data_IF_995335914725
#
_entry.id   IF_995335914725
#
_cell.length_a   1.000
_cell.length_b   1.000
_cell.length_c   1.000
_cell.angle_alpha   90.00
_cell.angle_beta   90.00
_cell.angle_gamma   90.00
#
_symmetry.space_group_name_H-M   'P 1'
#
loop_
_entity.id
_entity.type
_entity.pdbx_description
1 polymer ?
#
# COMPACT_ATOMS: atom_id res chain seq x y z
N UNK A 1 4.97 -8.38 4.24
CA UNK A 1 4.90 -7.97 5.38
C UNK A 1 5.69 -8.10 6.49
N UNK A 2 6.93 -8.82 6.75
CA UNK A 2 7.41 -8.98 7.22
C UNK A 2 7.97 -7.95 8.24
N UNK A 3 8.23 -7.79 9.72
CA UNK A 3 8.96 -6.72 10.06
C UNK A 3 8.16 -5.67 10.71
N UNK A 4 6.74 -5.66 10.13
CA UNK A 4 5.52 -4.73 10.72
C UNK A 4 4.32 -5.30 11.38
N UNK A 5 3.86 -3.73 11.80
CA UNK A 5 2.38 -4.14 12.83
C UNK A 5 1.42 -4.25 11.95
N UNK A 6 0.84 -5.05 11.11
CA UNK A 6 -0.56 -5.24 10.16
C UNK A 6 -1.93 -5.82 10.29
N UNK A 7 -2.68 -5.30 9.71
CA UNK A 7 -3.96 -5.84 9.50
C UNK A 7 -4.37 -5.82 7.88
N UNK A 8 -5.28 -7.20 7.66
CA UNK A 8 -5.50 -7.28 6.21
C UNK A 8 -7.07 -7.39 6.30
N UNK A 9 -7.67 -7.23 5.48
CA UNK A 9 -8.93 -7.73 4.97
C UNK A 9 -8.76 -8.19 3.91
N UNK A 10 -9.63 -9.12 3.31
CA UNK A 10 -10.20 -10.36 2.36
C UNK A 10 -11.38 -9.96 1.87
N UNK A 11 -11.68 -9.87 0.82
CA UNK A 11 -13.16 -9.78 -0.10
C UNK A 11 -13.11 -11.04 0.17
N UNK A 12 -14.73 -11.48 0.78
CA UNK A 12 -15.36 -12.96 0.96
C UNK A 12 -15.58 -13.11 -0.58
N UNK A 13 -15.10 -14.26 -0.87
CA UNK A 13 -15.59 -14.42 -2.36
C UNK A 13 -17.09 -15.57 -2.56
N UNK A 14 -18.10 -15.20 -2.74
CA UNK A 14 -19.32 -16.00 -2.72
C UNK A 14 -19.16 -16.55 -4.21
N UNK A 15 -18.49 -16.73 -4.65
CA UNK A 15 -18.06 -17.76 -6.00
C UNK A 15 -16.73 -18.38 -6.01
N UNK A 16 -16.29 -19.28 -6.64
CA UNK A 16 -14.69 -19.56 -6.44
C UNK A 16 -14.12 -18.49 -8.20
N UNK A 17 -15.24 -17.93 -8.68
CA UNK A 17 -14.59 -17.59 -10.22
C UNK A 17 -14.47 -16.22 -9.82
N UNK A 18 -14.84 -15.23 -8.79
CA UNK A 18 -14.58 -14.34 -7.87
C UNK A 18 -13.38 -14.12 -8.20
N UNK A 19 -12.67 -12.88 -8.53
CA UNK A 19 -11.34 -12.58 -8.11
C UNK A 19 -11.08 -12.07 -7.09
N UNK A 20 -9.67 -12.55 -6.72
CA UNK A 20 -9.34 -11.93 -5.36
C UNK A 20 -9.02 -10.75 -4.85
N UNK A 21 -9.18 -10.24 -3.74
CA UNK A 21 -8.86 -8.57 -3.46
C UNK A 21 -7.94 -8.76 -1.97
N UNK A 22 -7.38 -8.17 -1.55
CA UNK A 22 -6.67 -8.18 -0.59
C UNK A 22 -5.97 -6.80 -0.24
N UNK A 23 -6.42 -6.46 1.05
CA UNK A 23 -6.11 -4.83 1.41
C UNK A 23 -5.44 -5.26 2.95
N UNK A 24 -4.47 -4.74 2.99
CA UNK A 24 -3.30 -4.66 3.81
C UNK A 24 -2.74 -3.38 4.51
N UNK A 25 -2.55 -2.73 5.66
CA UNK A 25 -2.29 -2.10 6.11
C UNK A 25 -1.10 -1.96 7.33
N UNK A 26 0.05 -1.77 6.59
CA UNK A 26 1.66 -2.22 7.30
C UNK A 26 2.42 -0.97 7.95
N UNK A 27 2.03 -1.06 9.42
CA UNK A 27 3.16 -0.09 9.64
C UNK A 27 4.44 -0.26 9.82
N UNK A 28 5.27 0.18 9.32
CA UNK A 28 6.70 0.47 9.99
C UNK A 28 7.65 1.72 10.64
N UNK A 29 7.56 0.95 11.53
CA UNK A 29 8.22 1.69 12.47
C UNK A 29 9.38 2.59 12.52
N UNK A 30 10.25 1.83 11.36
CA UNK A 30 11.55 1.94 11.12
C UNK A 30 12.17 2.55 9.85
N UNK A 31 11.34 2.41 8.97
CA UNK A 31 11.50 2.38 7.47
C UNK A 31 10.77 3.73 6.88
N UNK A 32 11.47 5.01 6.58
CA UNK A 32 10.88 6.03 5.77
C UNK A 32 10.30 5.37 4.52
N UNK A 33 9.66 6.41 3.77
CA UNK A 33 9.22 6.13 2.40
C UNK A 33 10.21 5.71 1.23
N UNK A 34 11.67 6.16 1.38
CA UNK A 34 12.65 6.12 0.42
C UNK A 34 13.13 4.93 0.33
N UNK A 35 12.73 3.86 1.16
CA UNK A 35 13.10 2.66 1.71
C UNK A 35 12.43 1.47 0.97
N UNK A 36 11.18 2.40 0.66
CA UNK A 36 10.03 1.19 -0.32
C UNK A 36 10.97 0.40 -1.19
N UNK A 37 11.05 -0.72 -1.47
CA UNK A 37 11.34 -1.81 -2.62
C UNK A 37 10.71 -1.66 -3.69
N UNK A 38 11.66 -1.21 -5.16
CA UNK A 38 11.24 -1.98 -6.06
C UNK A 38 10.87 -3.23 -6.44
N UNK A 39 9.32 -3.74 -6.78
CA UNK A 39 9.23 -5.19 -7.07
C UNK A 39 9.27 -5.23 -8.09
N UNK A 40 9.76 -4.66 -9.29
CA UNK A 40 9.96 -4.71 -10.72
C UNK A 40 9.18 -3.68 -11.53
N UNK A 41 8.47 -3.20 -11.11
CA UNK A 41 7.29 -2.26 -11.58
C UNK A 41 7.83 -0.57 -11.37
N UNK A 42 9.11 -0.45 -10.65
CA UNK A 42 9.81 0.60 -10.60
C UNK A 42 8.85 1.47 -9.52
N UNK A 43 9.40 2.64 -9.00
CA UNK A 43 8.78 3.26 -7.95
C UNK A 43 8.14 4.79 -8.24
N UNK A 44 7.24 4.62 -8.09
CA UNK A 44 6.98 6.12 -8.36
C UNK A 44 6.29 7.16 -7.02
N UNK A 45 7.53 8.01 -6.95
CA UNK A 45 7.44 8.80 -5.85
C UNK A 45 6.28 10.13 -6.04
N UNK A 46 5.20 10.77 -4.81
CA UNK A 46 4.78 11.52 -4.94
C UNK A 46 4.23 11.93 -3.29
N UNK A 47 3.02 12.16 -3.77
CA UNK A 47 2.17 12.73 -2.10
C UNK A 47 0.85 12.30 -1.86
N UNK A 48 -0.24 12.13 -0.85
CA UNK A 48 -1.02 11.78 -1.11
C UNK A 48 -1.81 12.70 0.56
N UNK A 49 -2.25 13.89 0.09
CA UNK A 49 -3.09 14.71 0.99
C UNK A 49 -1.50 15.50 1.35
N UNK A 50 -0.61 15.40 0.80
CA UNK A 50 0.60 16.72 1.03
C UNK A 50 1.37 15.99 1.82
N UNK A 51 1.41 14.86 1.97
CA UNK A 51 2.12 13.76 2.77
C UNK A 51 3.37 12.75 1.78
N UNK A 52 4.61 12.65 2.40
CA UNK A 52 5.28 12.51 1.06
C UNK A 52 4.85 10.66 1.52
N UNK A 53 4.99 9.90 0.23
CA UNK A 53 3.98 8.64 -0.48
C UNK A 53 5.20 8.17 -1.66
N UNK A 54 5.03 7.37 -1.73
CA UNK A 54 5.90 6.25 -2.86
C UNK A 54 4.55 5.18 -3.29
N UNK A 55 4.40 4.57 -4.63
CA UNK A 55 4.10 4.04 -4.71
C UNK A 55 4.79 2.79 -5.63
N UNK A 56 4.87 1.55 -5.71
CA UNK A 56 5.42 0.55 -5.76
C UNK A 56 4.67 -0.57 -6.99
N UNK A 57 4.27 -0.52 -7.77
CA UNK A 57 3.82 -1.80 -8.79
C UNK A 57 4.73 -3.05 -8.54
N UNK A 58 3.86 -3.89 -8.31
CA UNK A 58 3.95 -5.03 -8.74
C UNK A 58 3.35 -6.17 -9.84
N UNK A 59 3.98 -5.84 -10.98
CA UNK A 59 3.31 -6.55 -11.73
C UNK A 59 3.19 -8.31 -11.78
N UNK A 60 4.42 -9.11 -11.29
CA UNK A 60 4.48 -10.07 -11.01
C UNK A 60 3.35 -10.79 -10.35
N UNK A 61 3.02 -9.91 -9.22
CA UNK A 61 1.75 -10.54 -7.88
C UNK A 61 0.13 -9.98 -8.89
N UNK A 62 0.29 -8.85 -9.80
CA UNK A 62 -1.24 -8.25 -9.39
C UNK A 62 -1.33 -7.28 -8.74
N UNK A 63 -0.34 -7.35 -7.73
CA UNK A 63 -0.41 -6.10 -6.48
C UNK A 63 0.49 -5.22 -6.70
N UNK A 64 -0.17 -3.72 -5.68
CA UNK A 64 0.65 -2.55 -5.75
C UNK A 64 0.81 -2.49 -4.24
N UNK A 65 2.45 -1.76 -3.54
CA UNK A 65 2.39 -1.50 -2.55
C UNK A 65 2.38 0.69 -2.06
N UNK A 66 1.41 0.72 -1.70
CA UNK A 66 2.09 2.76 -1.64
C UNK A 66 2.25 2.40 -0.14
N UNK A 67 3.37 3.60 0.31
CA UNK A 67 3.93 3.47 1.31
C UNK A 67 3.51 5.38 1.39
N UNK A 68 2.96 5.57 2.76
CA UNK A 68 2.96 6.93 3.15
C UNK A 68 3.53 7.25 4.12
N UNK A 69 4.27 8.42 4.59
CA UNK A 69 5.29 8.92 5.55
C UNK A 69 4.30 9.23 7.14
N UNK A 70 4.45 8.03 8.19
CA UNK A 70 3.95 9.13 9.19
C UNK A 70 5.23 10.18 9.92
N UNK A 71 6.10 9.91 9.70
CA UNK A 71 7.10 10.89 10.26
C UNK A 71 8.32 10.20 9.03
N UNK A 72 9.45 11.32 9.84
CA UNK A 72 10.90 11.12 8.83
C UNK A 72 11.27 9.73 8.25
N UNK A 73 11.15 8.83 9.71
CA UNK A 73 11.57 7.61 9.86
C UNK A 73 10.69 6.34 9.90
N UNK A 74 9.36 6.43 9.63
CA UNK A 74 8.29 5.16 9.78
C UNK A 74 7.33 6.03 8.69
N UNK A 75 6.99 4.47 8.21
CA UNK A 75 5.64 4.85 7.13
C UNK A 75 4.95 3.80 7.36
N UNK A 76 3.43 3.42 6.85
CA UNK A 76 2.36 3.33 6.59
C UNK A 76 2.31 2.27 5.31
N UNK A 77 2.14 1.05 4.70
CA UNK A 77 1.59 0.47 3.55
C UNK A 77 0.91 0.15 3.55
N UNK A 78 0.05 0.73 2.43
CA UNK A 78 -1.18 0.13 1.86
C UNK A 78 -0.62 -0.94 0.87
N UNK A 79 -1.01 -1.95 1.20
CA UNK A 79 -0.68 -3.28 0.22
C UNK A 79 -1.79 -3.90 -0.52
N UNK A 80 -2.33 -3.83 -1.60
CA UNK A 80 -3.33 -4.10 -2.40
C UNK A 80 -2.83 -5.52 -3.27
N UNK A 81 -3.38 -6.76 -2.91
CA UNK A 81 -3.26 -7.92 -3.80
C UNK A 81 -4.41 -8.01 -4.59
N UNK A 82 -4.58 -7.66 -6.42
CA UNK A 82 -5.53 -7.96 -7.16
C UNK A 82 -4.87 -9.20 -7.88
N UNK A 83 -5.66 -8.93 -9.36
CA UNK A 83 -5.13 -9.73 -10.69
C UNK A 83 -4.97 -8.49 -11.86
N UNK A 84 -4.64 -7.56 -11.65
CA UNK A 84 -4.24 -6.86 -12.22
C UNK A 84 -3.77 -5.53 -11.75
N UNK A 85 -2.44 -4.97 -11.95
CA UNK A 85 -1.41 -4.30 -11.25
C UNK A 85 -1.96 -2.85 -11.17
N UNK A 86 -2.73 -2.46 -12.54
CA UNK A 86 -3.20 -0.75 -12.38
C UNK A 86 -4.45 -0.90 -11.58
N UNK A 87 -5.49 -1.51 -11.27
CA UNK A 87 -6.46 -1.79 -10.79
C UNK A 87 -5.81 -1.63 -9.05
N UNK A 88 -4.72 -3.01 -8.93
CA UNK A 88 -4.84 -2.60 -7.54
C UNK A 88 -4.11 -1.36 -6.83
N UNK A 89 -3.19 -0.26 -7.65
CA UNK A 89 -2.47 0.81 -7.50
C UNK A 89 -3.56 1.45 -7.38
N UNK A 90 -4.86 1.95 -8.26
CA UNK A 90 -6.13 2.83 -8.09
C UNK A 90 -6.47 2.59 -7.00
N UNK A 91 -6.44 1.42 -5.89
CA UNK A 91 -7.43 1.09 -5.05
C UNK A 91 -6.19 1.09 -4.35
N UNK A 92 -4.87 1.12 -4.37
CA UNK A 92 -4.18 1.40 -2.97
C UNK A 92 -3.85 2.93 -2.45
N UNK A 93 -4.35 3.72 -3.77
CA UNK A 93 -4.36 5.10 -3.52
C UNK A 93 -5.97 5.60 -3.54
N UNK A 94 -6.57 5.13 -3.48
CA UNK A 94 -8.18 5.13 -2.60
C UNK A 94 -7.94 5.00 -1.05
N UNK A 95 -7.36 3.83 -0.98
CA UNK A 95 -7.43 3.42 0.62
C UNK A 95 -6.38 4.57 1.24
N UNK A 96 -5.56 4.96 0.62
CA UNK A 96 -4.40 5.82 1.15
C UNK A 96 -5.32 7.59 1.51
N UNK A 97 -6.08 7.99 0.74
CA UNK A 97 -6.68 8.81 0.79
C UNK A 97 -7.96 8.32 1.78
N UNK A 98 -8.18 7.51 2.27
CA UNK A 98 -8.90 7.31 3.07
C UNK A 98 -8.41 7.04 4.52
N UNK A 99 -7.03 6.42 4.38
CA UNK A 99 -5.70 6.31 5.85
C UNK A 99 -5.26 7.38 6.80
N UNK A 100 -4.94 8.59 5.68
CA UNK A 100 -3.98 9.39 5.60
C UNK A 100 -4.29 10.25 7.13
N UNK A 101 -5.74 11.09 6.78
CA UNK A 101 -6.66 11.34 7.86
C UNK A 101 -6.27 11.38 9.23
N UNK A 102 -6.53 9.80 9.37
CA UNK A 102 -6.22 9.09 10.02
C UNK A 102 -4.84 9.06 11.05
N UNK A 103 -3.85 9.34 10.36
CA UNK A 103 -2.46 9.42 10.69
C UNK A 103 -2.23 10.25 11.67
N UNK A 104 -1.50 9.97 12.74
CA UNK A 104 -0.90 10.68 13.72
C UNK A 104 -0.21 12.15 12.77
N UNK A 105 -0.68 13.26 13.08
CA UNK A 105 -0.31 14.63 12.56
C UNK A 105 1.08 14.53 13.24
N UNK A 106 2.23 15.06 11.44
CA UNK A 106 3.74 15.31 11.08
C UNK A 106 3.57 16.30 12.73
#
# INVERSE_FOLDING_TARGET
MAGARACSWKRKKQNPLEDTLIIGLAVRDKQSVDTIADVGGGINSGEINGRTAAEAPDPTSGGCTLAIAIDDGSRIDVNVLGEDVNDACDVARDIAYLVEPRLPKP
#
